data_IF_651849130340
#
_entry.id   IF_651849130340
#
_cell.length_a   1.000
_cell.length_b   1.000
_cell.length_c   1.000
_cell.angle_alpha   90.00
_cell.angle_beta   90.00
_cell.angle_gamma   90.00
#
_symmetry.space_group_name_H-M   'P 1'
#
loop_
_entity.id
_entity.type
_entity.pdbx_description
1 polymer ?
#
# COMPACT_ATOMS: atom_id res chain seq x y z
N UNK A 1 -18.42 -1.91 -5.27
CA UNK A 1 -17.46 -3.07 -5.58
C UNK A 1 -17.61 -3.87 -6.67
N UNK A 2 -19.26 -3.93 -7.44
CA UNK A 2 -19.08 -4.87 -8.26
C UNK A 2 -18.89 -4.41 -9.91
N UNK A 3 -19.10 -3.14 -9.97
CA UNK A 3 -18.88 -2.56 -11.23
C UNK A 3 -17.34 -2.88 -11.68
N UNK A 4 -16.28 -2.18 -11.53
CA UNK A 4 -15.05 -2.03 -11.78
C UNK A 4 -13.93 -3.19 -12.08
N UNK A 5 -14.53 -4.46 -11.32
CA UNK A 5 -13.85 -5.83 -12.21
C UNK A 5 -14.54 -6.13 -13.50
N UNK A 6 -15.82 -6.28 -13.60
CA UNK A 6 -16.60 -6.46 -15.00
C UNK A 6 -15.72 -5.77 -16.09
N UNK A 7 -15.90 -4.07 -15.60
CA UNK A 7 -15.21 -3.30 -16.68
C UNK A 7 -13.90 -3.31 -17.44
N UNK A 8 -12.95 -4.33 -16.25
CA UNK A 8 -11.93 -5.07 -16.69
C UNK A 8 -11.89 -6.43 -17.47
N UNK A 9 -12.98 -6.89 -17.36
CA UNK A 9 -12.96 -8.06 -17.70
C UNK A 9 -13.09 -7.87 -19.04
N UNK A 10 -14.19 -7.06 -19.18
CA UNK A 10 -14.98 -6.74 -20.97
C UNK A 10 -13.76 -5.72 -21.57
N UNK A 11 -12.94 -5.38 -21.24
CA UNK A 11 -11.77 -4.84 -21.84
C UNK A 11 -10.72 -5.78 -22.34
N UNK A 12 -10.03 -7.31 -21.86
CA UNK A 12 -9.49 -8.08 -21.90
C UNK A 12 -10.11 -9.18 -23.53
N UNK A 13 -8.90 -9.25 -24.16
CA UNK A 13 -9.50 -9.85 -25.59
C UNK A 13 -9.70 -11.56 -25.02
N UNK A 14 -10.02 -12.21 -26.27
CA UNK A 14 -10.69 -13.45 -25.77
C UNK A 14 -9.57 -14.83 -25.48
N UNK A 15 -8.05 -14.05 -25.99
CA UNK A 15 -7.66 -15.08 -25.50
C UNK A 15 -6.87 -15.10 -24.20
N UNK A 16 -6.83 -13.74 -23.67
CA UNK A 16 -6.49 -13.12 -22.26
C UNK A 16 -7.43 -13.90 -20.95
N UNK A 17 -9.01 -13.45 -21.74
CA UNK A 17 -9.88 -14.53 -20.99
C UNK A 17 -9.68 -15.98 -20.58
N UNK A 18 -9.05 -16.47 -21.50
CA UNK A 18 -9.04 -18.12 -21.67
C UNK A 18 -7.68 -18.08 -20.77
N UNK A 19 -6.54 -17.54 -21.01
CA UNK A 19 -5.27 -17.93 -19.53
C UNK A 19 -6.10 -17.50 -18.31
N UNK A 20 -6.54 -16.49 -18.15
CA UNK A 20 -7.23 -15.77 -16.62
C UNK A 20 -8.44 -17.05 -16.08
N UNK A 21 -9.14 -17.43 -17.47
CA UNK A 21 -9.68 -18.70 -16.61
C UNK A 21 -8.89 -20.02 -16.16
N UNK A 22 -7.68 -20.15 -17.08
CA UNK A 22 -7.03 -21.15 -16.73
C UNK A 22 -6.19 -21.00 -15.56
N UNK A 23 -5.54 -19.79 -15.23
CA UNK A 23 -5.03 -19.53 -13.90
C UNK A 23 -6.06 -19.46 -13.04
N UNK A 24 -7.38 -19.26 -13.01
CA UNK A 24 -8.25 -19.44 -11.66
C UNK A 24 -8.42 -20.74 -11.47
N UNK A 25 -8.74 -21.73 -12.19
CA UNK A 25 -8.75 -22.97 -12.47
C UNK A 25 -8.15 -23.96 -11.70
N UNK A 26 -6.29 -23.63 -11.93
CA UNK A 26 -5.02 -23.92 -11.37
C UNK A 26 -5.05 -23.31 -10.10
N UNK A 27 -5.84 -22.60 -9.51
CA UNK A 27 -5.90 -22.00 -7.90
C UNK A 27 -5.03 -20.47 -7.90
N UNK A 28 -5.31 -19.89 -9.35
CA UNK A 28 -5.14 -18.17 -9.26
C UNK A 28 -3.76 -18.22 -8.77
N UNK A 29 -2.54 -18.89 -9.66
CA UNK A 29 -1.48 -18.61 -8.84
C UNK A 29 -0.52 -17.30 -9.81
N UNK A 30 -0.87 -17.36 -10.64
CA UNK A 30 -0.31 -16.14 -11.52
C UNK A 30 -0.91 -14.70 -10.85
N UNK A 31 -2.80 -14.67 -10.97
CA UNK A 31 -3.49 -13.43 -10.18
C UNK A 31 -3.12 -13.30 -9.57
N UNK A 32 -2.56 -14.28 -7.92
CA UNK A 32 -2.34 -14.09 -7.17
C UNK A 32 -1.01 -13.31 -7.30
N UNK A 33 -0.06 -13.63 -7.55
CA UNK A 33 1.55 -13.37 -7.33
C UNK A 33 1.51 -11.69 -8.13
N UNK A 34 0.55 -11.43 -9.12
CA UNK A 34 0.30 -10.28 -10.05
C UNK A 34 0.05 -9.12 -8.87
N UNK A 35 -1.53 -9.53 -8.24
CA UNK A 35 -2.21 -8.86 -6.92
C UNK A 35 -1.08 -8.18 -5.83
N UNK A 36 -0.48 -9.52 -5.63
CA UNK A 36 0.78 -8.99 -4.27
C UNK A 36 1.32 -8.25 -4.54
N UNK A 37 2.16 -8.26 -6.25
CA UNK A 37 3.47 -7.37 -6.51
C UNK A 37 2.66 -6.12 -6.81
N UNK A 38 1.68 -5.67 -7.04
CA UNK A 38 1.03 -4.46 -7.49
C UNK A 38 0.15 -3.98 -5.75
N UNK A 39 -0.09 -5.13 -4.95
CA UNK A 39 -0.14 -4.00 -3.66
C UNK A 39 1.65 -3.83 -2.92
N UNK A 40 2.09 -4.52 -3.29
CA UNK A 40 3.50 -4.29 -2.91
C UNK A 40 3.88 -2.87 -3.68
N UNK A 41 3.86 -2.55 -4.62
CA UNK A 41 4.35 -1.56 -5.75
C UNK A 41 3.19 0.21 -5.05
N UNK A 42 1.62 -0.21 -4.80
CA UNK A 42 1.14 0.70 -3.49
C UNK A 42 1.77 0.60 -2.38
N UNK A 43 2.01 -0.63 -1.63
CA UNK A 43 2.70 -0.16 -0.48
C UNK A 43 3.89 0.40 -0.70
N UNK A 44 4.85 0.14 -1.66
CA UNK A 44 5.62 1.65 -2.04
C UNK A 44 5.58 3.01 -1.81
N UNK A 45 4.34 3.48 -1.88
CA UNK A 45 3.78 4.72 -2.72
C UNK A 45 3.72 5.49 -1.10
N UNK A 46 5.22 5.93 -0.76
CA UNK A 46 4.97 6.73 0.71
C UNK A 46 3.99 8.07 0.31
N UNK A 47 3.59 8.36 1.46
CA UNK A 47 2.59 9.45 2.03
C UNK A 47 3.05 10.63 0.90
N UNK A 48 2.15 11.87 0.48
CA UNK A 48 3.06 12.82 -0.53
C UNK A 48 3.49 13.88 0.91
N UNK A 49 3.01 13.26 2.56
CA UNK A 49 3.28 14.85 3.13
C UNK A 49 3.47 13.57 4.63
N UNK A 50 4.25 14.56 5.56
CA UNK A 50 4.46 14.39 7.05
C UNK A 50 3.34 14.00 7.53
N UNK A 51 3.13 12.72 8.49
CA UNK A 51 2.20 12.41 9.45
C UNK A 51 2.17 13.52 10.47
N UNK A 52 3.04 14.16 10.44
CA UNK A 52 3.45 15.27 12.31
C UNK A 52 3.06 16.68 11.94
N UNK A 53 3.53 17.31 11.07
CA UNK A 53 3.85 18.44 10.51
C UNK A 53 3.14 18.78 9.31
N UNK A 54 3.44 17.72 8.43
CA UNK A 54 2.01 18.09 7.14
C UNK A 54 2.73 18.79 6.14
N UNK A 55 4.27 18.79 6.51
CA UNK A 55 5.06 19.14 5.40
C UNK A 55 4.99 18.06 4.00
N UNK A 56 5.47 18.56 2.66
CA UNK A 56 5.57 17.89 1.63
C UNK A 56 6.83 17.16 1.64
N UNK A 57 6.39 15.62 1.55
CA UNK A 57 7.78 14.97 1.54
C UNK A 57 8.14 14.62 0.01
N UNK A 58 9.23 14.99 -0.32
CA UNK A 58 10.00 14.77 -1.80
C UNK A 58 10.35 13.35 -1.91
N UNK A 59 10.00 12.79 -2.49
CA UNK A 59 9.85 10.83 -2.60
C UNK A 59 11.59 10.56 -3.07
N UNK A 60 12.44 11.04 -3.51
CA UNK A 60 13.89 10.48 -3.19
C UNK A 60 14.49 11.51 -2.33
N UNK A 61 14.01 12.32 -1.30
CA UNK A 61 14.95 12.45 0.31
C UNK A 61 15.06 11.35 0.52
N UNK A 62 16.32 10.92 0.97
CA UNK A 62 16.62 10.01 2.01
C UNK A 62 16.79 10.69 3.28
N UNK A 63 15.92 11.40 3.73
CA UNK A 63 15.83 12.45 5.08
C UNK A 63 14.17 11.92 5.00
N UNK A 64 13.52 11.13 4.33
CA UNK A 64 11.96 10.68 4.66
C UNK A 64 12.01 9.26 5.43
N UNK A 65 11.56 9.16 6.49
CA UNK A 65 11.18 8.20 7.01
C UNK A 65 9.54 7.34 6.97
N UNK A 66 9.66 6.09 6.68
CA UNK A 66 8.46 5.51 6.87
C UNK A 66 8.17 4.74 7.65
N UNK A 67 6.80 4.77 8.72
CA UNK A 67 6.81 3.94 9.32
C UNK A 67 5.55 2.86 9.10
N UNK A 68 5.34 2.10 9.49
CA UNK A 68 4.66 0.54 8.38
C UNK A 68 4.24 -0.57 10.17
N UNK A 69 2.99 -0.48 10.62
CA UNK A 69 2.10 -1.09 11.13
C UNK A 69 1.17 -1.60 11.54
N UNK A 70 1.02 -2.58 12.10
CA UNK A 70 -0.47 -3.13 11.69
C UNK A 70 -0.92 -4.75 11.55
N UNK A 71 -1.53 -5.69 11.77
CA UNK A 71 -1.46 -7.06 10.88
C UNK A 71 -0.79 -6.92 9.51
N UNK A 72 -0.90 -7.83 8.79
CA UNK A 72 -0.86 -8.00 7.15
C UNK A 72 -1.38 -7.44 6.68
N UNK A 73 -3.31 -7.48 6.88
CA UNK A 73 -4.33 -7.57 6.22
C UNK A 73 -4.30 -6.08 5.97
N UNK A 74 -3.87 -4.83 7.37
CA UNK A 74 -4.17 -3.99 7.68
C UNK A 74 -3.43 -2.93 8.32
N UNK A 75 -1.99 -3.33 7.27
CA UNK A 75 -1.11 -2.10 7.57
C UNK A 75 -1.33 -0.64 7.40
N UNK A 76 -1.00 -0.19 8.33
CA UNK A 76 -0.96 1.31 8.75
C UNK A 76 0.35 1.60 8.11
N UNK A 77 0.32 3.07 7.46
CA UNK A 77 1.72 3.76 7.58
C UNK A 77 1.57 5.13 7.63
N UNK A 78 2.51 5.92 7.76
CA UNK A 78 2.60 7.24 8.65
C UNK A 78 4.37 7.36 8.07
N UNK A 79 3.88 9.19 7.14
CA UNK A 79 6.01 8.97 6.28
C UNK A 79 6.22 10.03 7.15
N UNK A 80 6.99 10.70 7.53
CA UNK A 80 7.69 11.89 7.97
C UNK A 80 8.85 12.50 7.22
N UNK A 81 8.90 13.44 7.62
CA UNK A 81 10.31 14.24 6.89
C UNK A 81 11.24 14.15 6.86
N UNK A 82 11.56 13.80 8.70
CA UNK A 82 12.84 13.60 9.02
C UNK A 82 12.58 12.73 10.55
N UNK A 83 13.90 12.67 11.49
CA UNK A 83 13.75 12.19 12.47
C UNK A 83 13.03 12.50 13.95
N UNK A 84 13.06 13.85 13.50
CA UNK A 84 12.45 14.58 14.95
C UNK A 84 10.88 14.51 14.93
N UNK A 85 10.33 14.44 13.90
CA UNK A 85 9.03 14.41 13.25
C UNK A 85 8.55 12.64 13.66
N UNK A 86 9.44 11.87 13.50
CA UNK A 86 8.96 10.34 13.81
C UNK A 86 8.79 10.44 15.49
N UNK A 87 10.27 11.26 15.95
CA UNK A 87 10.30 10.79 17.37
C UNK A 87 9.11 11.47 18.15
N UNK A 88 8.26 12.77 17.74
CA UNK A 88 7.20 13.34 18.68
C UNK A 88 6.23 12.59 18.52
N UNK A 89 6.43 12.09 17.31
CA UNK A 89 4.90 11.25 16.66
C UNK A 89 4.62 9.96 17.90
N UNK A 90 6.32 9.27 17.75
CA UNK A 90 6.49 8.19 18.91
C UNK A 90 6.27 8.65 19.99
N UNK A 91 6.44 9.67 20.74
CA UNK A 91 6.49 9.94 22.46
C UNK A 91 4.38 10.23 22.01
N UNK A 92 3.95 11.13 21.34
CA UNK A 92 2.26 11.27 21.57
C UNK A 92 1.96 9.58 21.54
N UNK A 93 2.07 8.71 20.41
CA UNK A 93 1.77 7.26 20.75
C UNK A 93 1.47 6.71 22.03
N UNK A 94 3.11 6.94 22.81
CA UNK A 94 3.54 6.47 24.07
C UNK A 94 2.42 7.12 24.98
N UNK A 95 2.10 7.95 24.68
CA UNK A 95 0.94 8.65 25.74
C UNK A 95 -0.44 8.47 25.34
N UNK A 96 -0.88 8.07 23.96
CA UNK A 96 -2.19 7.72 23.95
C UNK A 96 -2.42 6.45 24.40
N UNK A 97 -1.24 5.82 24.38
CA UNK A 97 -0.98 4.26 24.94
C UNK A 97 -1.11 3.87 26.44
N UNK A 98 -0.58 4.71 27.43
CA UNK A 98 -0.61 5.31 28.68
C UNK A 98 -2.57 5.27 29.18
N UNK A 99 -3.15 6.21 28.70
CA UNK A 99 -4.42 6.57 28.66
C UNK A 99 -5.45 5.48 28.66
#
# INVERSE_FOLDING_TARGET
MKYRLREVMDALEYEELLKMKQDLESGGFHLKRFLGEKLREQEKTHLEQCSNCHADLQPSSTNNLTLVFGPDDFRKKASFCGFDCLEYFLKELKEIKRR
#
